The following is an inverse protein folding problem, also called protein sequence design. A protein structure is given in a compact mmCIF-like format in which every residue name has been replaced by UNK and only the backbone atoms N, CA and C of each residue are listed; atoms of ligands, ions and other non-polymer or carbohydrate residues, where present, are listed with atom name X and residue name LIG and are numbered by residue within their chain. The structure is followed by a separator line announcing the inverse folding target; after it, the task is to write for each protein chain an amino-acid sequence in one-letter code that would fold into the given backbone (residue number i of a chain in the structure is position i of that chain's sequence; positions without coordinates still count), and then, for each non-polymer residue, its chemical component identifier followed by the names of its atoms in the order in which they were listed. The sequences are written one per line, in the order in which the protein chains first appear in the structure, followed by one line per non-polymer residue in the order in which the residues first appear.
data_IF_017532235810
#
_entry.id   IF_017532235810
#
_cell.length_a   1.000
_cell.length_b   1.000
_cell.length_c   1.000
_cell.angle_alpha   90.00
_cell.angle_beta   90.00
_cell.angle_gamma   90.00
#
_symmetry.space_group_name_H-M   'P 1'
#
loop_
_entity.id
_entity.type
_entity.pdbx_description
1 polymer ?
#
# COMPACT_ATOMS: atom_id res chain seq x y z
N UNK A 1 -1.10 -14.45 -4.54
CA UNK A 1 -2.57 -14.77 -4.36
C UNK A 1 -3.28 -15.49 -3.40
N UNK A 2 -1.97 -16.18 -2.77
CA UNK A 2 -2.60 -17.69 -1.61
C UNK A 2 -2.82 -16.76 -0.22
N UNK A 3 -1.63 -15.98 -0.12
CA UNK A 3 -1.95 -15.04 1.48
C UNK A 3 -2.97 -14.19 1.22
N UNK A 4 -2.54 -13.68 0.44
CA UNK A 4 -4.09 -12.73 0.59
C UNK A 4 -4.94 -12.87 0.91
N UNK A 5 -5.80 -14.26 -0.12
CA UNK A 5 -7.32 -14.92 0.14
C UNK A 5 -7.07 -15.60 1.62
N UNK A 6 -6.09 -16.08 2.04
CA UNK A 6 -5.89 -16.69 3.35
C UNK A 6 -6.12 -15.40 4.95
N UNK A 7 -5.80 -14.56 4.56
CA UNK A 7 -5.37 -13.05 5.27
C UNK A 7 -7.04 -12.77 5.69
N UNK A 8 -7.57 -12.99 4.19
CA UNK A 8 -9.26 -12.33 3.88
C UNK A 8 -9.82 -13.24 5.15
N UNK A 9 -9.77 -14.21 5.34
CA UNK A 9 -10.25 -15.15 6.11
C UNK A 9 -10.49 -15.04 7.86
N UNK A 10 -9.83 -14.27 8.51
CA UNK A 10 -9.04 -13.69 9.46
C UNK A 10 -9.27 -12.13 10.15
N UNK A 11 -10.09 -11.49 8.95
CA UNK A 11 -10.17 -9.65 9.43
C UNK A 11 -11.35 -9.83 10.34
N UNK A 12 -11.66 -8.78 10.95
CA UNK A 12 -12.54 -8.49 12.25
C UNK A 12 -12.14 -8.13 12.89
N UNK A 13 -12.56 -6.85 14.20
CA UNK A 13 -12.08 -6.09 15.64
C UNK A 13 -11.52 -5.07 15.42
N UNK A 14 -11.06 -4.62 14.01
CA UNK A 14 -10.46 -3.57 13.43
C UNK A 14 -9.78 -3.21 12.60
N UNK A 15 -9.77 -2.22 11.73
CA UNK A 15 -9.47 -1.90 10.40
C UNK A 15 -8.39 -2.52 9.88
N UNK A 16 -9.12 -3.61 8.86
CA UNK A 16 -7.66 -4.60 8.44
C UNK A 16 -6.85 -5.03 9.50
N UNK A 17 -7.13 -6.01 9.96
CA UNK A 17 -6.16 -6.28 11.40
C UNK A 17 -5.16 -6.98 10.67
N UNK A 18 -5.17 -7.79 9.88
CA UNK A 18 -4.43 -8.70 9.38
C UNK A 18 -3.53 -7.92 8.13
N UNK A 19 -2.79 -7.97 7.54
CA UNK A 19 -2.33 -7.24 5.96
C UNK A 19 -1.42 -8.09 5.53
N UNK A 20 -1.34 -8.07 4.19
CA UNK A 20 -0.28 -8.54 3.61
C UNK A 20 0.95 -7.60 2.89
N UNK A 21 1.77 -8.13 3.46
CA UNK A 21 2.78 -6.96 3.50
C UNK A 21 3.19 -6.22 1.86
N UNK A 22 4.07 -4.83 2.10
CA UNK A 22 5.12 -4.81 0.84
C UNK A 22 6.12 -5.46 -0.05
N UNK A 23 5.99 -5.58 -1.18
CA UNK A 23 6.79 -6.13 -2.25
C UNK A 23 8.41 -6.03 -1.16
N UNK A 24 8.88 -7.77 -0.48
CA UNK A 24 9.70 -7.60 0.50
C UNK A 24 11.21 -8.45 -0.39
N UNK A 25 12.06 -7.65 0.05
CA UNK A 25 13.59 -7.86 -0.08
C UNK A 25 13.39 -8.12 -1.88
N UNK A 26 13.99 -8.87 -2.45
CA UNK A 26 14.12 -9.08 -3.98
C UNK A 26 12.98 -8.70 -4.71
N UNK A 27 12.04 -8.78 -4.30
CA UNK A 27 10.91 -7.71 -4.74
C UNK A 27 10.43 -6.50 -4.72
N UNK A 28 11.22 -5.45 -4.08
CA UNK A 28 10.87 -5.07 -3.70
C UNK A 28 12.04 -3.41 -4.53
N UNK A 29 10.98 -4.26 -5.75
CA UNK A 29 11.77 -3.23 -7.50
C UNK A 29 10.18 -2.49 -7.75
N UNK A 30 10.01 -1.81 -8.73
CA UNK A 30 8.90 -1.08 -9.60
C UNK A 30 7.93 -2.47 -9.91
N UNK A 31 8.68 -3.64 -10.33
CA UNK A 31 7.64 -4.61 -11.26
C UNK A 31 7.01 -5.17 -9.66
N UNK A 32 7.82 -5.43 -8.49
CA UNK A 32 7.12 -6.46 -7.47
C UNK A 32 6.41 -5.47 -6.74
N UNK A 33 6.38 -4.57 -6.81
CA UNK A 33 5.65 -3.72 -5.70
C UNK A 33 4.28 -3.55 -6.58
N UNK A 34 4.45 -3.44 -8.19
CA UNK A 34 3.15 -2.99 -8.94
C UNK A 34 1.98 -4.33 -8.40
N UNK A 35 2.66 -5.24 -9.08
CA UNK A 35 2.37 -6.50 -8.67
C UNK A 35 1.65 -7.10 -7.18
N UNK A 36 2.35 -6.67 -6.19
CA UNK A 36 1.68 -6.89 -4.87
C UNK A 36 0.39 -5.47 -4.59
N UNK A 37 0.64 -4.57 -5.33
CA UNK A 37 -0.13 -3.52 -5.05
C UNK A 37 -1.72 -3.70 -6.00
N UNK A 38 -1.35 -4.52 -7.06
CA UNK A 38 -2.45 -5.17 -8.26
C UNK A 38 -3.10 -6.18 -7.29
N UNK A 39 -2.25 -6.91 -6.48
CA UNK A 39 -3.25 -7.97 -6.00
C UNK A 39 -3.80 -7.71 -4.75
N UNK A 40 -3.55 -6.15 -4.34
CA UNK A 40 -4.25 -5.81 -2.93
C UNK A 40 -5.40 -5.27 -3.30
N UNK A 41 -5.45 -4.76 -4.42
CA UNK A 41 -6.78 -3.82 -5.23
C UNK A 41 -7.66 -4.95 -5.81
N UNK A 42 -7.28 -5.71 -6.21
CA UNK A 42 -7.73 -6.97 -6.77
C UNK A 42 -8.52 -7.77 -5.37
N UNK A 43 -8.16 -8.35 -4.54
CA UNK A 43 -8.48 -9.30 -3.21
C UNK A 43 -8.48 -8.59 -2.22
N UNK A 44 -8.30 -7.22 -2.33
CA UNK A 44 -8.58 -6.47 -0.77
C UNK A 44 -8.98 -5.62 -0.44
N UNK A 45 -8.79 -4.29 0.27
CA UNK A 45 -9.01 -2.72 0.40
C UNK A 45 -7.42 -2.43 0.15
N UNK A 46 -7.38 -1.87 -0.79
CA UNK A 46 -5.75 -0.97 -0.99
C UNK A 46 -5.66 0.22 -0.20
N UNK A 47 -7.02 0.99 0.07
CA UNK A 47 -7.16 2.34 0.44
C UNK A 47 -6.65 1.96 2.17
N UNK A 48 -6.95 0.83 2.95
CA UNK A 48 -6.46 0.22 4.03
C UNK A 48 -5.24 -0.53 4.35
N UNK A 49 -4.24 0.08 3.41
CA UNK A 49 -2.76 -0.44 3.11
C UNK A 49 -2.06 -0.16 4.21
N UNK A 50 -1.28 -0.61 5.12
CA UNK A 50 -0.46 -0.17 5.99
C UNK A 50 0.92 0.91 5.06
N UNK A 51 0.78 0.72 3.95
CA UNK A 51 2.36 1.13 3.13
C UNK A 51 3.50 0.09 3.37
N UNK A 52 4.43 1.60 3.21
CA UNK A 52 5.80 1.13 3.37
C UNK A 52 6.85 0.69 3.96
N UNK A 53 8.10 -0.19 4.35
CA UNK A 53 9.04 -0.31 4.56
C UNK A 53 10.36 -0.37 3.99
N UNK A 54 11.72 0.29 4.72
CA UNK A 54 12.85 0.23 4.04
C UNK A 54 13.14 -1.41 4.21
N UNK A 55 13.19 -2.03 5.33
CA UNK A 55 13.56 -3.22 6.02
C UNK A 55 15.34 -3.45 5.76
N UNK A 56 15.92 -2.57 6.34
CA UNK A 56 17.58 -1.82 5.59
C UNK A 56 18.10 -1.49 6.41
N UNK A 57 19.14 -1.94 6.86
CA UNK A 57 20.19 -0.86 7.74
C UNK A 57 21.19 -0.18 7.47
N UNK A 58 20.70 0.63 6.00
CA UNK A 58 21.67 1.89 5.42
C UNK A 58 20.41 3.15 6.07
N UNK A 59 21.16 3.76 6.30
CA UNK A 59 20.30 5.31 6.64
C UNK A 59 19.94 5.86 5.36
N UNK A 60 20.87 5.64 3.81
CA UNK A 60 20.51 5.93 3.22
C UNK A 60 19.28 5.36 1.96
N UNK A 61 18.48 4.76 2.89
CA UNK A 61 17.43 3.67 2.40
C UNK A 61 16.11 4.07 2.73
N UNK A 62 15.81 5.86 3.03
CA UNK A 62 15.02 6.23 3.01
C UNK A 62 14.39 6.94 1.51
N UNK A 63 14.90 6.69 0.61
CA UNK A 63 14.18 6.93 -1.08
C UNK A 63 13.85 5.99 -1.36
N UNK A 64 13.46 4.19 -0.75
CA UNK A 64 12.83 3.38 -0.82
C UNK A 64 11.65 4.04 -0.74
N UNK A 65 10.81 4.90 0.09
CA UNK A 65 9.50 5.20 0.42
C UNK A 65 9.21 6.01 -0.88
N UNK A 66 9.66 7.09 -1.08
CA UNK A 66 9.68 7.78 -2.24
C UNK A 66 9.43 7.36 -3.08
N UNK A 67 10.26 5.79 -4.10
CA UNK A 67 10.45 4.68 -5.09
C UNK A 67 8.93 4.47 -4.65
N UNK A 68 8.21 4.11 -3.27
CA UNK A 68 7.23 3.50 -3.25
C UNK A 68 5.80 4.43 -3.50
N UNK A 69 6.26 5.65 -3.22
CA UNK A 69 4.92 6.65 -3.30
C UNK A 69 4.91 6.92 -4.69
N UNK A 70 5.90 6.95 -5.73
CA UNK A 70 6.08 6.92 -6.87
C UNK A 70 5.06 5.99 -7.29
N UNK A 71 5.57 4.44 -7.17
CA UNK A 71 4.88 3.31 -7.91
C UNK A 71 3.56 3.65 -7.85
N UNK A 72 3.24 3.85 -6.13
CA UNK A 72 1.63 3.87 -6.27
C UNK A 72 0.97 4.90 -6.79
N UNK A 73 1.69 6.35 -6.98
CA UNK A 73 0.76 7.10 -7.36
C UNK A 73 1.10 6.86 -9.13
N UNK A 74 1.83 6.24 -9.20
CA UNK A 74 1.76 5.65 -11.27
C UNK A 74 0.54 5.02 -11.34
N UNK A 75 0.72 3.69 -10.56
CA UNK A 75 -0.60 2.95 -10.65
C UNK A 75 -2.50 3.53 -10.41
N UNK A 76 -2.10 4.34 -9.43
CA UNK A 76 -3.84 5.14 -9.22
C UNK A 76 -4.05 5.64 -10.32
N UNK A 77 -2.65 7.01 -10.73
CA UNK A 77 -2.50 7.75 -12.08
C UNK A 77 -3.45 6.95 -13.56
N UNK A 78 -2.87 5.65 -13.57
CA UNK A 78 -2.60 4.90 -14.49
C UNK A 78 -4.87 4.57 -14.17
N UNK A 79 -4.82 4.09 -13.43
CA UNK A 79 -6.91 3.63 -13.36
C UNK A 79 -8.00 4.83 -13.28
N UNK A 80 -7.37 6.20 -13.15
CA UNK A 80 -7.66 7.32 -13.59
C UNK A 80 -8.23 7.86 -14.80
N UNK A 81 -6.71 7.19 -15.78
CA UNK A 81 -6.90 7.76 -17.11
C UNK A 81 -7.64 6.53 -17.55
N UNK A 82 -7.56 5.36 -17.43
CA UNK A 82 -8.22 4.57 -17.86
C UNK A 82 -9.70 4.22 -17.61
N UNK A 83 -10.35 5.31 -16.90
CA UNK A 83 -11.60 5.58 -16.25
C UNK A 83 -12.16 4.72 -15.46
N UNK A 84 -10.75 3.52 -14.51
CA UNK A 84 -11.37 2.67 -13.98
C UNK A 84 -11.87 2.82 -12.07
N UNK A 85 -11.39 4.07 -12.11
CA UNK A 85 -10.99 4.96 -10.45
C UNK A 85 -11.91 6.26 -11.16
N UNK A 86 -12.79 6.80 -10.15
CA UNK A 86 -13.43 8.56 -10.40
C UNK A 86 -12.71 9.37 -10.32
N UNK A 87 -11.86 10.15 -10.83
CA UNK A 87 -10.68 11.50 -10.56
C UNK A 87 -11.64 12.48 -10.06
N UNK A 88 -11.41 11.76 -8.67
CA UNK A 88 -11.67 12.66 -7.17
C UNK A 88 -10.48 13.10 -6.81
N UNK A 89 -9.57 14.10 -6.93
CA UNK A 89 -8.19 14.22 -5.92
C UNK A 89 -8.79 14.45 -5.07
N UNK A 90 -9.13 14.95 -4.31
CA UNK A 90 -9.57 14.85 -2.89
C UNK A 90 -9.56 13.64 -2.11
N UNK A 91 -10.22 12.69 -2.55
CA UNK A 91 -10.37 11.18 -2.64
C UNK A 91 -9.14 10.38 -2.63
N UNK A 92 -8.41 10.39 -3.74
CA UNK A 92 -7.54 9.71 -4.25
C UNK A 92 -6.04 10.56 -3.30
N UNK A 93 -5.89 11.59 -3.37
CA UNK A 93 -4.95 12.18 -2.45
C UNK A 93 -4.94 12.15 -0.94
N UNK A 94 -6.41 11.83 -0.26
CA UNK A 94 -6.94 11.59 0.89
C UNK A 94 -6.20 9.99 1.05
N UNK A 95 -6.33 8.77 0.31
CA UNK A 95 -5.72 7.65 0.03
C UNK A 95 -4.40 7.53 -0.36
N UNK A 96 -3.78 8.40 -0.54
CA UNK A 96 -2.50 8.42 -0.91
C UNK A 96 -1.46 9.07 0.21
N UNK A 97 -2.16 10.01 0.66
CA UNK A 97 -1.43 10.37 2.23
C UNK A 97 -1.98 9.36 3.38
N UNK A 98 -2.96 8.46 3.22
CA UNK A 98 -3.49 7.28 4.25
C UNK A 98 -2.27 6.12 3.84
N UNK A 99 -2.44 5.71 3.09
CA UNK A 99 -1.26 4.48 2.48
C UNK A 99 0.48 5.15 3.02
N UNK A 100 0.74 6.31 2.37
CA UNK A 100 1.83 6.97 2.63
C UNK A 100 2.37 6.86 4.18
N UNK A 101 1.07 7.17 5.22
CA UNK A 101 1.59 7.34 6.38
C UNK A 101 0.21 7.10 7.75
N UNK A 102 -0.84 7.81 6.95
CA UNK A 102 -1.93 7.70 8.34
C UNK A 102 -2.23 5.91 8.46
N UNK A 103 -2.55 5.02 8.05
CA UNK A 103 -2.73 4.10 7.68
C UNK A 103 -1.72 3.15 8.81
N UNK A 104 0.01 3.42 8.93
CA UNK A 104 0.40 3.00 9.98
C UNK A 104 0.32 3.28 10.92
N UNK A 105 0.24 5.15 11.59
CA UNK A 105 0.08 5.45 12.27
C UNK A 105 -1.09 5.02 13.28
N UNK A 106 -2.25 4.76 12.78
CA UNK A 106 -3.34 4.68 13.07
C UNK A 106 -3.09 2.76 13.72
N UNK A 107 -2.03 2.27 12.81
CA UNK A 107 -2.48 0.34 12.99
C UNK A 107 -1.32 -0.14 14.23
N UNK A 108 -0.18 0.87 14.02
CA UNK A 108 0.51 0.98 15.25
C UNK A 108 0.57 1.84 16.26
N UNK A 109 -0.38 2.88 16.66
CA UNK A 109 -0.31 3.94 17.72
C UNK A 109 0.60 4.64 18.00
N UNK A 110 1.53 5.53 16.58
CA UNK A 110 2.80 5.51 16.67
C UNK A 110 2.75 7.38 17.58
N UNK A 111 1.69 8.13 17.33
CA UNK A 111 1.62 9.19 17.85
C UNK A 111 0.46 9.14 18.76
N UNK A 112 0.44 8.07 19.52
CA UNK A 112 -0.97 8.57 20.32
C UNK A 112 -0.47 8.26 21.60
#
# INVERSE_FOLDING_TARGET
MQLLTVMGCFQGGMKQKIQFGTAWWFNDTRAGMRNQLQLLMEQSLLGNFIGMLTDSRSFLSYPRHEYFRRVLCELIGEMVERGQIPNDEKRLGKMVQDISFNNADEYFGFLK
#
